data_IF_146674150816
#
_entry.id   IF_146674150816
#
_cell.length_a   1.000
_cell.length_b   1.000
_cell.length_c   1.000
_cell.angle_alpha   90.00
_cell.angle_beta   90.00
_cell.angle_gamma   90.00
#
_symmetry.space_group_name_H-M   'P 1'
#
loop_
_entity.id
_entity.type
_entity.pdbx_description
1 polymer ?
#
# COMPACT_ATOMS: atom_id res chain seq x y z
N UNK A 1 -44.84 -53.53 -30.04
CA UNK A 1 -44.39 -53.22 -29.16
C UNK A 1 -43.03 -52.38 -30.20
N UNK A 2 -42.50 -51.61 -29.70
CA UNK A 2 -41.17 -51.22 -30.50
C UNK A 2 -40.04 -51.42 -29.54
N UNK A 3 -39.27 -52.15 -30.05
CA UNK A 3 -37.66 -52.94 -29.71
C UNK A 3 -36.92 -51.60 -30.03
N UNK A 4 -36.27 -51.30 -28.69
CA UNK A 4 -35.12 -50.40 -28.45
C UNK A 4 -35.16 -48.83 -28.20
N UNK A 5 -36.06 -49.00 -27.43
CA UNK A 5 -36.89 -47.19 -26.82
C UNK A 5 -35.54 -47.18 -24.85
N UNK A 6 -34.90 -46.22 -25.23
CA UNK A 6 -34.26 -45.60 -24.43
C UNK A 6 -35.02 -44.34 -23.51
N UNK A 7 -35.99 -44.38 -22.46
CA UNK A 7 -36.26 -43.75 -21.39
C UNK A 7 -35.63 -43.22 -20.46
N UNK A 8 -35.52 -41.56 -20.42
CA UNK A 8 -34.85 -41.39 -19.51
C UNK A 8 -35.48 -40.02 -18.52
N UNK A 9 -35.43 -40.05 -17.70
CA UNK A 9 -36.01 -39.14 -16.45
C UNK A 9 -34.99 -37.85 -15.88
N UNK A 10 -34.89 -36.80 -16.22
CA UNK A 10 -34.26 -35.56 -15.75
C UNK A 10 -34.37 -35.52 -14.17
N UNK A 11 -33.30 -34.74 -14.36
CA UNK A 11 -33.46 -34.57 -12.90
C UNK A 11 -34.17 -33.66 -12.37
N UNK A 12 -34.85 -32.70 -12.85
CA UNK A 12 -36.14 -31.32 -12.60
C UNK A 12 -37.27 -32.45 -12.86
N UNK A 13 -37.79 -33.60 -12.82
CA UNK A 13 -39.07 -34.79 -13.18
C UNK A 13 -39.49 -34.85 -14.84
N UNK A 14 -38.73 -34.18 -15.88
CA UNK A 14 -38.77 -34.15 -17.45
C UNK A 14 -38.60 -35.63 -17.54
N UNK A 15 -39.29 -36.16 -18.72
CA UNK A 15 -39.25 -37.56 -19.34
C UNK A 15 -38.91 -37.17 -20.74
N UNK A 16 -38.41 -37.73 -21.02
CA UNK A 16 -37.70 -37.67 -22.36
C UNK A 16 -37.86 -39.61 -22.76
N UNK A 17 -37.91 -39.28 -23.62
CA UNK A 17 -37.92 -41.07 -24.60
C UNK A 17 -37.46 -41.16 -25.99
N UNK A 18 -36.48 -41.30 -26.21
CA UNK A 18 -35.13 -42.07 -27.38
C UNK A 18 -35.90 -42.95 -28.46
N UNK A 19 -36.01 -43.51 -29.34
CA UNK A 19 -36.70 -43.96 -30.06
C UNK A 19 -35.79 -44.79 -30.94
N UNK A 20 -34.65 -45.76 -31.06
CA UNK A 20 -33.85 -46.04 -31.89
C UNK A 20 -33.96 -46.48 -32.95
N UNK A 21 -33.81 -46.15 -34.20
CA UNK A 21 -33.79 -46.63 -35.52
C UNK A 21 -33.31 -47.67 -35.77
N UNK A 22 -34.17 -48.56 -36.05
CA UNK A 22 -33.92 -50.37 -36.65
C UNK A 22 -32.64 -50.67 -37.37
N UNK A 23 -32.35 -49.54 -38.19
CA UNK A 23 -31.11 -49.68 -38.79
C UNK A 23 -30.08 -48.98 -38.44
N UNK A 24 -29.98 -48.64 -36.87
CA UNK A 24 -28.65 -48.45 -36.38
C UNK A 24 -27.95 -49.15 -36.02
N UNK A 25 -26.85 -49.15 -36.43
CA UNK A 25 -25.36 -49.92 -36.01
C UNK A 25 -24.75 -49.06 -35.06
N UNK A 26 -23.97 -49.75 -33.73
CA UNK A 26 -22.91 -48.66 -33.02
C UNK A 26 -21.27 -49.55 -33.04
N UNK A 27 -20.94 -48.86 -33.65
CA UNK A 27 -19.64 -48.99 -34.29
C UNK A 27 -18.66 -48.71 -33.04
N UNK A 28 -17.81 -49.16 -32.80
CA UNK A 28 -16.71 -48.36 -31.83
C UNK A 28 -15.80 -47.28 -32.96
N UNK A 29 -16.19 -45.94 -32.46
CA UNK A 29 -15.22 -45.10 -33.02
C UNK A 29 -14.00 -44.63 -32.47
N UNK A 30 -12.72 -45.35 -33.08
CA UNK A 30 -11.58 -44.65 -32.32
C UNK A 30 -10.90 -43.18 -31.94
N UNK A 31 -11.66 -42.86 -31.32
CA UNK A 31 -11.52 -41.31 -30.78
C UNK A 31 -9.92 -41.55 -30.40
N UNK A 32 -8.72 -41.97 -30.91
CA UNK A 32 -7.90 -41.66 -30.44
C UNK A 32 -7.56 -39.80 -30.28
N UNK A 33 -7.81 -39.47 -28.91
CA UNK A 33 -7.48 -38.26 -28.45
C UNK A 33 -5.87 -37.33 -29.00
N UNK A 34 -5.77 -36.57 -30.04
CA UNK A 34 -4.45 -36.47 -30.84
C UNK A 34 -3.90 -35.70 -29.85
N UNK A 35 -2.79 -34.91 -29.73
CA UNK A 35 -1.59 -34.06 -28.59
C UNK A 35 -2.64 -32.87 -28.51
N UNK A 36 -2.86 -32.48 -27.65
CA UNK A 36 -3.57 -31.24 -26.64
C UNK A 36 -3.44 -30.05 -27.64
N UNK A 37 -4.26 -29.45 -27.90
CA UNK A 37 -4.66 -28.53 -29.13
C UNK A 37 -3.65 -27.11 -28.53
N UNK A 38 -3.36 -26.90 -27.00
CA UNK A 38 -2.39 -25.78 -26.88
C UNK A 38 -0.96 -26.12 -27.22
N UNK A 39 -1.14 -27.03 -27.86
CA UNK A 39 0.73 -27.16 -28.56
C UNK A 39 0.91 -26.62 -29.98
N UNK A 40 -0.27 -25.88 -30.31
CA UNK A 40 -0.63 -25.44 -31.77
C UNK A 40 -0.37 -23.96 -31.37
N UNK A 41 -0.31 -23.47 -30.10
CA UNK A 41 -0.35 -22.15 -29.72
C UNK A 41 1.36 -21.63 -29.99
N UNK A 42 1.69 -20.83 -30.90
CA UNK A 42 2.91 -19.97 -31.10
C UNK A 42 3.17 -19.22 -29.55
N UNK A 43 4.22 -19.61 -29.09
CA UNK A 43 4.63 -19.05 -27.36
C UNK A 43 5.14 -17.48 -28.30
N UNK A 44 4.49 -16.19 -27.49
CA UNK A 44 4.28 -14.61 -27.54
C UNK A 44 5.92 -14.77 -26.86
N UNK A 45 6.95 -14.68 -27.18
CA UNK A 45 8.59 -14.61 -27.09
C UNK A 45 8.62 -13.00 -27.34
N UNK A 46 9.05 -12.03 -26.36
CA UNK A 46 9.49 -10.71 -26.84
C UNK A 46 10.60 -11.17 -27.55
N UNK A 47 11.07 -10.32 -28.84
CA UNK A 47 12.10 -10.28 -29.80
C UNK A 47 13.06 -9.52 -29.28
N UNK A 48 14.18 -9.86 -28.86
CA UNK A 48 15.80 -9.18 -29.02
C UNK A 48 15.26 -8.17 -30.14
N UNK A 49 15.85 -6.13 -29.84
CA UNK A 49 16.48 -5.27 -30.31
C UNK A 49 17.55 -5.64 -30.60
N UNK A 50 18.08 -4.67 -31.77
CA UNK A 50 19.15 -4.44 -32.11
C UNK A 50 19.65 -3.78 -30.82
N UNK A 51 19.83 -2.56 -29.84
CA UNK A 51 19.63 -2.07 -29.02
C UNK A 51 19.90 -3.04 -28.10
N UNK A 52 19.61 -4.43 -27.41
CA UNK A 52 20.00 -5.01 -26.61
C UNK A 52 21.24 -6.41 -27.23
N UNK A 53 21.05 -6.14 -28.20
CA UNK A 53 22.48 -7.32 -29.21
C UNK A 53 23.99 -6.25 -28.50
N UNK A 54 23.39 -4.82 -29.31
CA UNK A 54 25.11 -3.45 -29.11
C UNK A 54 25.46 -3.24 -27.61
N UNK A 55 24.15 -3.49 -26.61
CA UNK A 55 24.48 -3.33 -24.87
C UNK A 55 25.63 -4.76 -24.66
N UNK A 56 24.95 -5.89 -24.74
CA UNK A 56 25.47 -7.18 -24.65
C UNK A 56 26.91 -7.31 -25.51
N UNK A 57 27.17 -6.93 -26.44
CA UNK A 57 28.68 -6.52 -26.88
C UNK A 57 29.77 -5.82 -26.19
N UNK A 58 28.61 -4.29 -25.28
CA UNK A 58 29.23 -3.41 -24.84
C UNK A 58 30.09 -4.41 -23.20
N UNK A 59 28.87 -5.04 -22.64
CA UNK A 59 28.90 -5.56 -21.55
C UNK A 59 30.18 -6.66 -21.53
N UNK A 60 30.25 -7.27 -22.44
CA UNK A 60 31.24 -8.46 -22.71
C UNK A 60 32.80 -7.50 -22.74
N UNK A 61 32.96 -6.51 -23.40
CA UNK A 61 34.05 -6.05 -23.65
C UNK A 61 34.72 -4.86 -22.30
N UNK A 62 33.11 -4.40 -21.82
CA UNK A 62 34.01 -3.55 -20.42
C UNK A 62 33.33 -4.27 -19.42
N UNK A 63 33.02 -5.11 -19.08
CA UNK A 63 32.25 -5.98 -17.73
C UNK A 63 33.12 -5.78 -16.53
N UNK A 64 34.51 -5.89 -16.25
CA UNK A 64 34.94 -5.59 -15.47
C UNK A 64 34.89 -4.38 -14.70
N UNK A 65 34.92 -3.31 -15.46
CA UNK A 65 35.16 -1.62 -15.21
C UNK A 65 33.84 -1.69 -15.25
N UNK A 66 32.46 -1.98 -15.66
CA UNK A 66 31.54 -1.83 -15.22
C UNK A 66 30.83 -2.76 -13.64
N UNK A 67 31.44 -4.35 -13.56
CA UNK A 67 31.20 -4.58 -12.28
C UNK A 67 32.36 -3.57 -11.02
N UNK A 68 32.88 -3.03 -11.03
CA UNK A 68 33.97 -2.25 -10.18
C UNK A 68 33.05 -1.39 -9.87
N UNK A 69 32.57 -0.63 -10.54
CA UNK A 69 31.88 0.96 -10.35
C UNK A 69 30.66 0.88 -10.03
N UNK A 70 29.95 -0.49 -10.30
CA UNK A 70 29.10 -1.07 -9.37
C UNK A 70 29.05 -1.21 -7.98
N UNK A 71 29.89 -1.64 -7.59
CA UNK A 71 30.51 -2.20 -6.05
C UNK A 71 30.95 -0.86 -5.47
N UNK A 72 31.53 0.10 -6.52
CA UNK A 72 32.15 1.31 -5.59
C UNK A 72 30.57 2.16 -5.55
N UNK A 73 30.07 2.45 -6.51
CA UNK A 73 27.89 3.13 -6.20
C UNK A 73 27.55 2.31 -5.32
N UNK A 74 27.30 1.03 -5.00
CA UNK A 74 26.78 0.33 -4.35
C UNK A 74 26.99 0.21 -2.69
N UNK A 75 28.05 0.86 -2.63
CA UNK A 75 28.73 0.65 -1.21
C UNK A 75 28.68 2.56 -0.42
N UNK A 76 28.75 3.71 -1.47
CA UNK A 76 27.89 4.54 -1.16
C UNK A 76 26.74 4.55 -1.24
N UNK A 77 26.18 4.12 -2.07
CA UNK A 77 24.33 4.34 -1.67
C UNK A 77 24.16 3.47 -0.04
N UNK A 78 24.56 2.14 0.10
CA UNK A 78 24.37 1.50 1.56
C UNK A 78 24.59 2.59 2.40
N UNK A 79 26.42 3.16 2.31
CA UNK A 79 26.57 4.77 3.31
C UNK A 79 25.10 5.46 3.83
N UNK A 80 25.16 6.13 2.45
CA UNK A 80 24.28 7.43 2.46
C UNK A 80 22.87 6.49 2.76
N UNK A 81 21.93 5.65 2.74
CA UNK A 81 21.28 4.57 3.30
C UNK A 81 21.21 4.96 4.81
N UNK A 82 22.35 4.66 5.21
CA UNK A 82 22.84 4.29 6.36
C UNK A 82 22.13 5.05 7.34
N UNK A 83 23.50 6.45 6.69
CA UNK A 83 23.35 7.62 7.57
C UNK A 83 22.19 8.73 7.34
N UNK A 84 21.25 8.42 6.30
CA UNK A 84 19.86 9.22 6.40
C UNK A 84 18.82 8.10 7.10
N UNK A 85 19.10 6.94 7.39
CA UNK A 85 18.33 6.24 8.07
C UNK A 85 18.81 6.60 9.83
N UNK A 86 20.04 6.52 10.10
CA UNK A 86 20.24 7.08 11.82
C UNK A 86 19.74 8.57 11.64
N UNK A 87 19.78 9.53 10.55
CA UNK A 87 18.95 10.80 10.96
C UNK A 87 17.54 10.86 11.21
N UNK A 88 16.31 9.64 10.41
CA UNK A 88 15.50 9.31 10.74
C UNK A 88 15.11 8.79 11.78
N UNK A 89 15.95 7.76 12.66
CA UNK A 89 16.07 6.98 13.81
C UNK A 89 15.99 8.26 14.65
N UNK A 90 16.74 9.10 14.48
CA UNK A 90 17.10 10.26 15.71
C UNK A 90 16.05 11.87 15.90
N UNK A 91 15.76 11.70 14.46
CA UNK A 91 14.41 12.22 14.47
C UNK A 91 13.09 11.81 14.63
N UNK A 92 12.79 10.43 15.15
CA UNK A 92 11.52 9.83 15.29
C UNK A 92 10.74 9.97 14.07
N UNK A 93 11.11 10.16 12.99
CA UNK A 93 10.36 10.10 11.56
C UNK A 93 10.11 9.33 10.83
N UNK A 94 10.03 7.98 11.61
CA UNK A 94 9.58 6.49 11.00
C UNK A 94 8.12 6.46 11.32
N UNK A 95 7.33 6.26 10.07
CA UNK A 95 5.79 6.20 10.55
C UNK A 95 5.23 5.13 11.19
N UNK A 96 6.09 4.30 11.81
CA UNK A 96 5.80 2.97 12.48
C UNK A 96 7.35 2.82 13.71
N UNK A 97 6.88 3.06 14.96
CA UNK A 97 7.81 3.39 16.10
C UNK A 97 8.60 2.18 15.66
N UNK A 98 9.92 2.53 16.41
CA UNK A 98 10.78 1.23 16.48
C UNK A 98 11.19 0.84 17.18
N UNK A 99 10.40 1.42 18.62
CA UNK A 99 10.44 0.48 19.93
C UNK A 99 9.51 -0.97 19.60
N UNK A 100 9.88 -2.08 20.18
CA UNK A 100 9.84 -3.22 20.07
C UNK A 100 8.07 -3.26 21.11
N UNK A 101 8.45 -2.76 22.29
CA UNK A 101 7.51 -2.62 22.73
C UNK A 101 6.22 -1.79 22.75
N UNK A 102 6.55 -1.04 21.96
CA UNK A 102 5.49 -0.26 21.54
C UNK A 102 5.39 0.45 20.01
N UNK A 103 4.66 -0.81 19.25
CA UNK A 103 4.84 -0.67 17.99
C UNK A 103 3.17 0.05 17.70
N UNK A 104 3.71 1.70 17.48
CA UNK A 104 2.39 2.20 17.52
C UNK A 104 2.81 2.71 15.67
N UNK A 105 1.58 2.44 15.02
CA UNK A 105 1.45 3.46 13.34
C UNK A 105 0.66 4.56 13.60
N UNK A 106 1.42 5.75 12.86
CA UNK A 106 0.45 7.08 12.83
C UNK A 106 0.22 7.08 11.41
N UNK A 107 -1.48 7.74 11.02
CA UNK A 107 -1.26 8.17 9.78
C UNK A 107 -2.25 9.27 10.43
N UNK A 108 -1.91 10.30 9.36
CA UNK A 108 -2.18 12.26 9.33
C UNK A 108 -2.69 11.99 8.22
N UNK A 109 -4.33 12.80 8.24
CA UNK A 109 -5.34 12.99 7.16
C UNK A 109 -5.65 14.67 7.06
N UNK A 110 -5.61 15.25 5.87
CA UNK A 110 -6.33 16.81 6.26
C UNK A 110 -7.03 16.81 5.44
N UNK A 111 -8.34 16.98 5.93
CA UNK A 111 -9.46 17.76 4.63
C UNK A 111 -10.38 18.73 4.95
N UNK A 112 -10.44 19.39 3.80
CA UNK A 112 -11.27 20.55 3.97
C UNK A 112 -10.47 21.11 2.48
N UNK A 113 -10.87 22.58 1.97
CA UNK A 113 -10.53 23.30 1.47
C UNK A 113 -9.74 24.67 1.90
N UNK A 114 -10.00 25.37 3.24
CA UNK A 114 -9.56 26.31 3.26
C UNK A 114 -10.79 26.87 3.98
N UNK A 115 -10.86 28.31 4.74
CA UNK A 115 -9.78 28.31 5.34
C UNK A 115 -9.54 27.87 6.80
N UNK A 116 -9.92 27.11 7.01
CA UNK A 116 -10.51 25.83 8.06
C UNK A 116 -10.25 24.95 7.75
N UNK A 117 -9.07 23.66 8.47
CA UNK A 117 -9.16 22.07 7.79
C UNK A 117 -9.22 21.74 8.99
N UNK A 118 -9.87 20.41 9.09
CA UNK A 118 -9.78 19.42 9.66
C UNK A 118 -8.72 18.54 9.49
N UNK A 119 -8.45 18.12 10.30
CA UNK A 119 -6.94 17.33 10.75
C UNK A 119 -7.34 16.12 11.65
N UNK A 120 -7.42 14.53 10.79
CA UNK A 120 -7.33 13.57 11.71
C UNK A 120 -6.33 12.85 11.67
N UNK A 121 -5.78 12.46 13.39
CA UNK A 121 -4.74 11.63 13.45
C UNK A 121 -5.21 10.60 13.58
N UNK A 122 -5.07 9.29 13.14
CA UNK A 122 -5.33 7.63 12.98
C UNK A 122 -3.62 6.88 13.70
N UNK A 123 -4.19 6.62 15.14
CA UNK A 123 -3.45 6.20 15.80
C UNK A 123 -4.25 4.40 15.63
N UNK A 124 -3.14 3.63 15.70
CA UNK A 124 -2.98 2.00 15.52
C UNK A 124 -1.94 1.66 16.77
N UNK A 125 -2.40 0.49 16.93
CA UNK A 125 -1.46 0.05 17.86
C UNK A 125 -1.09 -1.91 17.21
N UNK A 126 -0.05 -1.51 16.56
CA UNK A 126 0.38 -2.92 15.82
C UNK A 126 1.45 -3.63 17.02
N UNK A 127 1.17 -4.01 18.11
CA UNK A 127 1.76 -4.95 18.66
C UNK A 127 0.51 -6.16 18.62
N UNK A 128 1.10 -7.35 19.38
CA UNK A 128 0.37 -8.59 19.30
C UNK A 128 -0.55 -8.73 20.49
N UNK A 129 -0.26 -8.02 21.94
CA UNK A 129 -0.79 -8.44 23.04
C UNK A 129 -0.78 -7.08 24.32
N UNK A 130 0.22 -6.26 24.06
CA UNK A 130 0.24 -5.29 24.94
C UNK A 130 -0.52 -3.88 24.56
N UNK A 131 -1.22 -3.77 25.39
CA UNK A 131 -2.57 -2.31 25.56
C UNK A 131 -0.70 -1.09 25.34
N UNK A 132 -0.93 0.12 24.91
CA UNK A 132 -0.24 1.00 25.01
C UNK A 132 -1.32 2.16 25.58
N UNK A 133 -1.03 2.73 26.81
CA UNK A 133 -1.68 3.93 27.76
C UNK A 133 -0.65 4.85 27.96
N UNK A 134 -1.00 6.08 28.09
CA UNK A 134 -0.34 7.08 29.15
C UNK A 134 0.19 7.75 27.76
N UNK A 135 -0.14 7.95 26.49
CA UNK A 135 0.09 8.41 25.54
C UNK A 135 -0.79 10.09 25.12
N UNK A 136 0.33 11.16 24.48
CA UNK A 136 -0.34 12.20 24.08
C UNK A 136 0.20 12.77 22.46
N UNK A 137 -0.87 13.24 21.80
CA UNK A 137 -0.15 14.19 21.07
C UNK A 137 -0.54 15.30 21.05
N UNK A 138 1.11 16.10 20.10
CA UNK A 138 0.81 17.07 19.64
C UNK A 138 1.37 17.74 18.80
N UNK A 139 1.38 18.76 18.46
CA UNK A 139 2.07 18.90 17.45
C UNK A 139 2.73 20.37 17.13
N UNK A 140 3.91 20.52 16.19
CA UNK A 140 5.00 21.60 16.33
C UNK A 140 4.52 22.20 14.84
N UNK A 141 4.31 23.51 14.27
CA UNK A 141 3.74 24.19 13.23
C UNK A 141 4.32 25.64 13.55
N UNK A 142 4.42 26.27 12.86
CA UNK A 142 4.55 27.86 12.86
C UNK A 142 2.88 28.75 13.01
N UNK A 143 2.83 29.00 14.29
CA UNK A 143 1.93 29.84 14.90
C UNK A 143 1.64 31.01 14.09
N UNK A 144 2.62 31.49 13.13
CA UNK A 144 2.06 32.87 12.09
C UNK A 144 1.05 32.11 11.11
N UNK A 145 1.23 30.69 10.49
CA UNK A 145 0.74 30.51 9.51
C UNK A 145 -0.81 29.06 9.64
N UNK A 146 -0.99 29.05 10.81
CA UNK A 146 -1.57 27.79 11.56
C UNK A 146 -2.43 28.17 12.92
N UNK A 147 -3.28 28.21 13.54
CA UNK A 147 -4.13 27.82 14.50
C UNK A 147 -4.60 26.55 14.91
N UNK A 148 -4.17 25.40 15.26
CA UNK A 148 -4.73 24.75 16.22
C UNK A 148 -5.66 24.66 17.64
N UNK A 149 -6.71 24.48 16.98
CA UNK A 149 -8.34 24.50 18.15
C UNK A 149 -7.68 23.80 19.28
N UNK A 150 -6.99 22.39 18.97
CA UNK A 150 -6.61 21.39 20.21
C UNK A 150 -4.67 20.86 19.98
N UNK A 151 -4.20 21.63 20.71
CA UNK A 151 -2.82 21.73 20.57
C UNK A 151 -2.21 20.18 21.36
N UNK A 152 -2.83 19.69 22.56
CA UNK A 152 -2.56 18.62 22.64
C UNK A 152 -3.79 17.97 23.16
N UNK A 153 -3.86 16.28 22.82
CA UNK A 153 -4.82 15.60 22.52
C UNK A 153 -4.44 14.48 23.76
N UNK A 154 -4.78 14.02 24.88
CA UNK A 154 -5.06 12.99 25.21
C UNK A 154 -5.20 11.71 24.74
N UNK A 155 -4.62 10.58 24.68
CA UNK A 155 -4.76 9.74 23.96
C UNK A 155 -5.57 8.42 24.82
N UNK A 156 -6.76 7.72 24.81
CA UNK A 156 -6.81 6.43 25.50
C UNK A 156 -6.25 5.62 25.95
N UNK A 157 -6.50 4.47 26.34
CA UNK A 157 -5.80 3.01 26.21
C UNK A 157 -6.06 2.72 24.66
N UNK A 158 -4.93 2.14 23.73
CA UNK A 158 -5.02 1.99 22.72
C UNK A 158 -4.97 0.60 22.79
N UNK A 159 -6.07 -0.30 22.34
CA UNK A 159 -6.22 -1.93 22.07
C UNK A 159 -5.21 -2.56 21.22
N UNK A 160 -4.74 -3.51 20.63
CA UNK A 160 -4.06 -3.94 19.95
C UNK A 160 -4.82 -4.52 18.74
N UNK A 161 -4.44 -3.79 17.52
CA UNK A 161 -5.15 -4.53 16.25
C UNK A 161 -6.23 -2.93 15.93
N UNK A 162 -6.70 -2.20 16.60
CA UNK A 162 -8.00 -1.11 16.22
C UNK A 162 -7.14 0.12 15.87
N UNK A 163 -8.12 0.90 15.16
CA UNK A 163 -7.59 2.24 14.94
C UNK A 163 -8.54 2.85 15.10
N UNK A 164 -7.12 4.28 15.79
CA UNK A 164 -8.27 5.09 16.87
C UNK A 164 -8.06 6.73 16.23
N UNK A 165 -9.24 7.24 15.72
CA UNK A 165 -9.07 8.50 15.09
C UNK A 165 -8.74 9.91 16.15
N UNK A 166 -8.13 10.53 15.63
CA UNK A 166 -8.54 11.92 16.85
C UNK A 166 -8.40 13.22 15.88
N UNK A 167 -9.40 13.95 16.05
CA UNK A 167 -10.19 15.15 15.15
C UNK A 167 -9.82 16.43 16.04
N UNK A 168 -9.16 17.28 14.78
CA UNK A 168 -8.34 18.86 15.47
C UNK A 168 -8.87 19.62 14.66
N UNK A 169 -9.23 20.79 14.78
CA UNK A 169 -9.91 21.77 13.53
C UNK A 169 -8.35 23.03 13.49
N UNK A 170 -7.97 23.30 12.27
CA UNK A 170 -6.78 23.86 11.95
C UNK A 170 -7.27 25.29 11.41
N UNK A 171 -7.15 26.23 11.54
CA UNK A 171 -7.69 27.34 10.98
C UNK A 171 -6.21 27.90 10.15
N UNK A 172 -6.10 28.18 9.09
CA UNK A 172 -5.23 28.83 8.50
C UNK A 172 -5.38 30.35 8.31
N UNK A 173 -4.18 30.95 8.98
CA UNK A 173 -4.11 32.35 9.15
C UNK A 173 -3.23 33.22 8.12
N UNK A 174 -3.26 32.79 6.85
CA UNK A 174 -2.40 33.41 5.95
C UNK A 174 -3.27 33.13 4.71
N UNK A 175 -3.30 34.70 4.40
CA UNK A 175 -4.21 34.47 2.66
C UNK A 175 -2.74 34.80 1.55
N UNK A 176 -1.56 34.18 1.63
CA UNK A 176 -0.77 34.53 0.94
C UNK A 176 -0.25 32.77 -0.11
N UNK A 177 -1.55 32.31 0.34
CA UNK A 177 -1.03 30.43 -0.07
C UNK A 177 0.09 29.88 0.01
N UNK A 178 0.49 30.34 1.21
CA UNK A 178 1.96 29.42 1.60
C UNK A 178 1.34 28.20 2.35
N UNK A 179 1.90 27.45 2.33
CA UNK A 179 1.87 26.15 2.49
C UNK A 179 3.31 24.85 3.30
N UNK A 180 2.67 25.24 4.68
CA UNK A 180 4.31 24.25 5.10
C UNK A 180 3.98 22.88 5.80
N UNK A 181 4.94 22.19 6.31
CA UNK A 181 4.55 21.13 6.68
C UNK A 181 4.33 21.03 8.27
N UNK A 182 3.27 20.68 8.65
CA UNK A 182 3.38 20.38 9.83
C UNK A 182 3.94 19.23 10.64
N UNK A 183 4.29 19.02 11.68
CA UNK A 183 5.17 17.82 12.49
C UNK A 183 4.09 17.11 13.72
N UNK A 184 3.69 15.85 13.62
CA UNK A 184 3.03 15.48 14.99
C UNK A 184 4.04 14.48 15.99
N UNK A 185 4.02 14.90 16.65
CA UNK A 185 4.30 14.03 17.90
C UNK A 185 3.69 13.36 18.96
N UNK A 186 3.44 11.76 18.94
CA UNK A 186 3.11 11.08 20.52
C UNK A 186 4.16 11.00 21.25
N UNK A 187 3.95 10.88 22.57
CA UNK A 187 4.79 11.62 23.47
C UNK A 187 3.92 10.17 24.25
N UNK A 188 5.19 10.61 25.22
CA UNK A 188 4.87 9.50 26.84
C UNK A 188 5.48 10.60 28.39
N UNK A 189 4.71 10.81 28.84
CA UNK A 189 4.82 11.50 29.76
C UNK A 189 6.25 10.58 30.79
N UNK A 190 7.61 11.27 30.71
CA UNK A 190 8.27 11.01 31.44
C UNK A 190 9.47 10.41 30.52
N UNK A 191 8.87 10.40 29.22
CA UNK A 191 10.79 10.16 28.25
C UNK A 191 10.40 11.55 27.37
N UNK A 192 11.56 11.90 27.18
CA UNK A 192 12.07 12.98 26.00
C UNK A 192 12.56 12.99 25.22
N UNK A 193 12.03 11.99 24.43
CA UNK A 193 12.07 11.73 23.32
C UNK A 193 10.46 11.08 22.58
N UNK A 194 9.92 11.79 21.35
CA UNK A 194 9.15 11.47 20.98
C UNK A 194 9.05 9.89 20.56
N UNK A 195 7.81 8.61 20.69
CA UNK A 195 7.65 7.73 20.20
C UNK A 195 7.50 7.40 18.67
N UNK A 196 6.58 8.50 17.76
CA UNK A 196 6.64 8.97 16.69
C UNK A 196 6.38 10.16 16.54
N UNK A 197 6.81 10.37 15.29
CA UNK A 197 6.58 11.81 14.39
C UNK A 197 6.46 11.57 13.39
N UNK A 198 5.00 12.44 12.63
CA UNK A 198 4.75 12.31 11.33
C UNK A 198 5.14 13.75 10.91
N UNK A 199 5.03 13.85 9.94
CA UNK A 199 5.06 14.85 8.99
C UNK A 199 4.33 14.70 7.97
N UNK A 200 3.36 16.34 8.21
CA UNK A 200 2.26 16.30 7.31
C UNK A 200 2.46 17.40 6.71
N UNK A 201 2.42 17.47 5.01
CA UNK A 201 2.11 18.82 4.17
C UNK A 201 1.12 19.18 4.26
N UNK A 202 0.52 20.11 5.04
CA UNK A 202 -0.74 21.02 4.76
C UNK A 202 -0.81 21.66 3.66
N UNK A 203 -2.41 21.32 3.23
CA UNK A 203 -2.76 21.98 1.54
C UNK A 203 -2.74 23.32 1.44
N UNK A 204 -2.30 23.75 0.74
CA UNK A 204 -2.94 25.31 0.09
C UNK A 204 -4.21 25.67 0.68
N UNK A 205 -4.31 26.86 1.70
CA UNK A 205 -5.85 27.20 1.54
C UNK A 205 -5.86 28.42 0.69
N UNK A 206 -7.38 27.72 0.09
CA UNK A 206 -7.68 29.28 -1.04
C UNK A 206 -8.52 30.21 -0.01
N UNK A 207 -8.24 31.38 -0.43
CA UNK A 207 -7.95 33.03 0.07
C UNK A 207 -10.06 32.80 -0.07
N UNK A 208 -10.61 33.40 0.94
CA UNK A 208 -11.57 33.93 1.22
C UNK A 208 -11.87 34.73 -0.07
N UNK A 209 -12.53 34.62 -1.02
CA UNK A 209 -13.30 35.15 -2.33
C UNK A 209 -14.57 36.24 -1.10
N UNK A 210 -14.07 37.02 -0.79
CA UNK A 210 -14.72 37.90 -0.57
C UNK A 210 -15.32 38.17 -1.47
N UNK A 211 -16.79 38.03 -1.37
CA UNK A 211 -17.78 38.48 -2.52
C UNK A 211 -18.45 39.64 -1.99
#
# INVERSE_FOLDING_TARGET
REDGTLVMSAKRGGLYVKILKRTATFDEKDLSAGPPKSQNIKLNVPKKTKLFVDQTQRERENGVAMHRTFQRDLARLRLRVMQEYVKALDNSMSPISSDPMEPIKLSARVQGIGPTFKFTVGLQNTSLSQACTNLFITFDYDDKLYHFRKKLIQVPMLVPGLTYDFDTFVDCLSDKGISESVKVYVIRPGRSVPIITGVVSMPVSESNIVV
#
